data_IF_623113955474
#
_entry.id   IF_623113955474
#
_cell.length_a   1.000
_cell.length_b   1.000
_cell.length_c   1.000
_cell.angle_alpha   90.00
_cell.angle_beta   90.00
_cell.angle_gamma   90.00
#
_symmetry.space_group_name_H-M   'P 1'
#
loop_
_entity.id
_entity.type
_entity.pdbx_description
1 polymer ?
#
# COMPACT_ATOMS: atom_id res chain seq x y z
N UNK A 1 13.24 -2.24 8.53
CA UNK A 1 11.94 -0.74 8.51
C UNK A 1 10.66 -2.04 8.64
N UNK A 2 10.00 -1.56 9.20
CA UNK A 2 8.54 -2.18 9.46
C UNK A 2 7.55 -1.58 8.33
N UNK A 3 6.49 -1.61 8.30
CA UNK A 3 5.19 -1.76 7.58
C UNK A 3 3.92 -1.09 8.35
N UNK A 4 3.00 -0.64 7.70
CA UNK A 4 1.57 -0.38 8.31
C UNK A 4 0.22 -0.30 6.92
N UNK A 5 -0.24 -0.79 6.98
CA UNK A 5 -1.79 -0.77 6.46
C UNK A 5 -2.97 -0.21 6.83
N UNK A 6 -2.99 1.28 6.63
CA UNK A 6 -4.11 1.61 6.98
C UNK A 6 -5.31 1.62 6.18
N UNK A 7 -5.99 -0.05 6.76
CA UNK A 7 -7.35 -0.63 5.82
C UNK A 7 -8.63 -0.15 6.72
N UNK A 8 -8.71 1.29 7.26
CA UNK A 8 -9.55 2.06 7.99
C UNK A 8 -11.20 2.77 6.78
N UNK A 9 -11.45 3.88 7.64
CA UNK A 9 -12.41 4.69 6.68
C UNK A 9 -13.84 4.29 6.50
N UNK A 10 -15.35 5.03 6.30
CA UNK A 10 -16.67 4.46 6.76
C UNK A 10 -16.45 3.82 5.30
N UNK A 11 -15.95 3.75 3.84
CA UNK A 11 -16.56 3.29 2.99
C UNK A 11 -17.59 3.91 2.18
N UNK A 12 -18.45 5.50 2.71
CA UNK A 12 -19.56 5.49 2.12
C UNK A 12 -19.66 5.89 0.65
N UNK A 13 -18.89 6.17 -0.14
CA UNK A 13 -18.68 6.13 -1.37
C UNK A 13 -19.03 4.83 -2.15
N UNK A 14 -18.86 3.59 -1.61
CA UNK A 14 -18.99 2.31 -2.26
C UNK A 14 -20.79 1.83 -1.49
N UNK A 15 -21.52 2.99 -0.90
CA UNK A 15 -22.71 2.14 -0.13
C UNK A 15 -23.70 1.90 -1.50
N UNK A 16 -23.96 0.76 -1.36
CA UNK A 16 -24.57 -0.22 -0.23
C UNK A 16 -23.22 -1.61 -0.05
N UNK A 17 -22.07 -1.55 -0.46
CA UNK A 17 -21.57 -2.45 -0.92
C UNK A 17 -20.75 -2.23 0.63
N UNK A 18 -20.27 -1.21 1.14
CA UNK A 18 -19.64 -1.34 2.05
C UNK A 18 -20.78 -1.07 3.72
N UNK A 19 -21.87 -1.66 3.10
CA UNK A 19 -22.70 -1.54 4.89
C UNK A 19 -22.37 -3.22 5.81
N UNK A 20 -22.05 -4.08 5.11
CA UNK A 20 -21.45 -4.96 5.50
C UNK A 20 -20.16 -5.90 5.82
N UNK A 21 -19.67 -4.97 5.19
CA UNK A 21 -18.59 -5.31 4.63
C UNK A 21 -17.11 -4.52 4.63
N UNK A 22 -16.22 -4.33 5.21
CA UNK A 22 -15.30 -3.16 4.47
C UNK A 22 -14.73 -3.09 3.25
N UNK A 23 -14.63 -2.01 2.86
CA UNK A 23 -14.18 -1.46 1.57
C UNK A 23 -12.72 -2.78 1.06
N UNK A 24 -11.90 -2.74 2.18
CA UNK A 24 -10.43 -3.33 1.83
C UNK A 24 -11.10 -5.10 1.72
N UNK A 25 -11.60 -5.46 2.12
CA UNK A 25 -12.29 -6.54 1.99
C UNK A 25 -13.33 -6.81 0.89
N UNK A 26 -13.56 -6.17 -0.22
CA UNK A 26 -14.20 -6.37 -1.13
C UNK A 26 -13.16 -6.65 -2.12
N UNK A 27 -13.81 -8.00 -2.89
CA UNK A 27 -13.14 -8.03 -4.01
C UNK A 27 -11.95 -7.06 -5.51
N UNK A 28 -11.38 -7.77 -5.70
CA UNK A 28 -11.02 -7.23 -6.65
C UNK A 28 -10.24 -8.20 -7.85
N UNK A 29 -10.98 -8.11 -8.76
CA UNK A 29 -11.35 -9.80 -9.21
C UNK A 29 -10.99 -10.92 -8.41
N UNK A 30 -10.18 -11.55 -7.99
CA UNK A 30 -9.83 -12.83 -7.47
C UNK A 30 -9.35 -12.71 -6.15
N UNK A 31 -8.88 -11.67 -5.62
CA UNK A 31 -8.54 -11.72 -4.51
C UNK A 31 -8.90 -10.35 -3.17
N UNK A 32 -9.03 -10.82 -2.42
CA UNK A 32 -9.17 -9.31 -1.24
C UNK A 32 -8.71 -8.10 -1.48
N UNK A 33 -9.16 -6.79 -1.67
CA UNK A 33 -8.33 -5.74 -1.84
C UNK A 33 -7.63 -5.64 -0.97
N UNK A 34 -7.02 -5.81 0.13
CA UNK A 34 -6.00 -5.99 1.18
C UNK A 34 -5.12 -6.24 0.75
N UNK A 35 -4.75 -7.41 -0.24
CA UNK A 35 -3.64 -8.80 -0.71
C UNK A 35 -2.75 -7.18 -2.03
N UNK A 36 -3.31 -6.77 -2.22
CA UNK A 36 -2.64 -5.96 -3.36
C UNK A 36 -1.77 -4.76 -2.83
N UNK A 37 -1.91 -3.47 -1.66
CA UNK A 37 -1.05 -3.15 -0.60
C UNK A 37 0.02 -3.84 -0.06
N UNK A 38 -0.75 -5.10 0.99
CA UNK A 38 -0.14 -5.81 0.90
C UNK A 38 1.30 -6.36 0.44
N UNK A 39 1.21 -7.24 -0.79
CA UNK A 39 2.12 -7.19 -1.76
C UNK A 39 3.39 -6.31 -1.97
N UNK A 40 2.42 -4.97 -1.75
CA UNK A 40 3.66 -4.14 -2.48
C UNK A 40 4.82 -3.98 -0.85
N UNK A 41 4.06 -4.02 0.43
CA UNK A 41 5.35 -4.09 1.34
C UNK A 41 5.98 -5.52 1.62
N UNK A 42 5.72 -6.13 1.08
CA UNK A 42 5.85 -7.67 0.72
C UNK A 42 7.29 -7.52 -0.19
N UNK A 43 6.91 -6.93 -1.04
CA UNK A 43 7.72 -6.75 -2.56
C UNK A 43 9.21 -5.23 -1.85
N UNK A 44 8.59 -4.81 -1.07
CA UNK A 44 9.64 -4.19 -0.38
C UNK A 44 10.47 -4.49 0.59
N UNK A 45 10.31 -6.04 1.05
CA UNK A 45 10.88 -6.94 2.23
C UNK A 45 10.53 -6.56 3.38
N UNK A 46 9.45 -6.12 3.40
CA UNK A 46 9.15 -5.48 4.65
C UNK A 46 8.08 -6.97 5.30
N UNK A 47 8.90 -7.28 6.88
CA UNK A 47 7.93 -8.43 7.59
C UNK A 47 7.14 -8.19 8.52
N UNK A 48 7.37 -7.05 9.12
CA UNK A 48 6.50 -7.10 10.24
C UNK A 48 5.50 -6.13 10.16
N UNK A 49 4.01 -5.46 9.86
CA UNK A 49 3.41 -5.15 9.40
C UNK A 49 2.08 -5.05 10.12
N UNK A 50 1.96 -3.71 10.41
CA UNK A 50 0.69 -3.48 11.39
C UNK A 50 -0.14 -3.29 10.57
N UNK A 51 -1.89 -3.92 10.53
CA UNK A 51 -2.74 -3.49 10.00
C UNK A 51 -3.53 -2.45 11.10
N UNK A 52 -4.50 -1.57 10.41
CA UNK A 52 -4.93 -0.38 11.56
C UNK A 52 -6.17 -0.42 10.86
N UNK A 53 -7.24 -0.83 11.50
CA UNK A 53 -9.23 -0.71 10.37
C UNK A 53 -9.70 0.03 11.70
N UNK A 54 -11.08 0.22 11.67
CA UNK A 54 -12.39 0.14 12.68
C UNK A 54 -12.43 -1.00 13.65
N UNK A 55 -12.77 -0.42 14.55
CA UNK A 55 -12.98 -1.39 15.53
C UNK A 55 -14.05 -2.29 15.37
N UNK A 56 -14.68 -2.65 14.23
CA UNK A 56 -15.53 -3.43 13.69
C UNK A 56 -15.18 -4.60 12.59
N UNK A 57 -13.88 -3.95 12.10
CA UNK A 57 -13.23 -4.74 10.73
C UNK A 57 -11.92 -5.34 10.83
N UNK A 58 -11.48 -4.64 12.30
CA UNK A 58 -10.32 -5.04 12.50
C UNK A 58 -9.85 -6.70 12.87
N UNK A 59 -11.46 -7.50 13.67
CA UNK A 59 -11.32 -8.90 14.09
C UNK A 59 -11.12 -9.32 12.60
N UNK A 60 -12.23 -8.87 11.49
CA UNK A 60 -11.80 -9.64 10.28
C UNK A 60 -11.06 -9.14 9.11
N UNK A 61 -10.16 -9.02 9.57
CA UNK A 61 -8.66 -8.65 8.48
C UNK A 61 -7.83 -9.48 9.64
N UNK A 62 -8.31 -10.04 10.85
CA UNK A 62 -7.50 -10.87 11.83
C UNK A 62 -8.02 -12.17 11.12
N UNK A 63 -9.44 -12.63 11.15
CA UNK A 63 -9.92 -13.54 10.35
C UNK A 63 -9.25 -13.93 9.45
N UNK A 64 -9.17 -13.27 8.02
CA UNK A 64 -8.67 -13.53 7.01
C UNK A 64 -6.96 -13.58 6.70
N UNK A 65 -6.45 -13.15 7.45
CA UNK A 65 -4.50 -12.70 7.72
C UNK A 65 -3.82 -13.56 8.38
N UNK A 66 -4.55 -14.32 9.88
CA UNK A 66 -4.39 -14.36 10.58
C UNK A 66 -3.30 -13.62 11.45
N UNK A 67 -2.28 -14.52 11.32
CA UNK A 67 -0.94 -13.88 11.81
C UNK A 67 0.49 -13.63 11.43
N UNK A 68 -0.08 -13.90 9.49
CA UNK A 68 1.02 -13.82 8.46
C UNK A 68 2.00 -14.89 8.49
N UNK A 69 2.41 -15.66 8.90
CA UNK A 69 2.96 -17.06 9.43
C UNK A 69 2.88 -17.51 7.92
N UNK A 70 1.72 -17.79 7.40
CA UNK A 70 1.48 -18.46 6.18
C UNK A 70 2.41 -17.45 4.76
N UNK A 71 2.17 -16.48 5.10
CA UNK A 71 3.08 -15.68 4.04
C UNK A 71 4.60 -15.39 4.23
N UNK A 72 4.59 -15.61 5.24
CA UNK A 72 6.39 -15.72 6.12
C UNK A 72 6.50 -14.25 6.49
N UNK A 73 5.70 -13.47 7.16
CA UNK A 73 5.65 -12.56 7.47
C UNK A 73 5.04 -12.35 8.94
N UNK A 74 5.02 -11.46 9.73
CA UNK A 74 4.18 -11.27 11.43
C UNK A 74 2.97 -10.18 11.42
N UNK A 75 2.26 -10.42 11.60
CA UNK A 75 0.81 -9.43 10.99
C UNK A 75 0.88 -8.67 12.58
N UNK A 76 0.54 -7.29 13.02
CA UNK A 76 -0.21 -7.24 14.01
C UNK A 76 -1.30 -6.42 13.78
N UNK A 77 -2.24 -6.41 14.78
CA UNK A 77 -3.62 -5.08 14.44
C UNK A 77 -3.68 -4.09 15.54
N UNK A 78 -4.08 -2.98 15.05
CA UNK A 78 -4.30 -1.74 16.03
C UNK A 78 -6.05 -1.32 15.37
N UNK A 79 -6.55 -0.44 16.50
CA UNK A 79 -7.85 -0.22 16.11
C UNK A 79 -7.89 1.27 16.03
N UNK A 80 -8.01 1.46 14.99
CA UNK A 80 -8.46 3.59 14.20
C UNK A 80 -9.76 3.65 15.25
N UNK A 81 -9.89 3.71 16.37
CA UNK A 81 -11.56 4.70 16.97
C UNK A 81 -12.16 5.95 15.70
N UNK A 82 -11.25 6.56 15.13
CA UNK A 82 -12.62 7.10 14.05
C UNK A 82 -11.60 7.88 12.98
N UNK A 83 -11.96 8.01 12.25
CA UNK A 83 -10.78 8.29 11.16
C UNK A 83 -10.44 9.75 10.89
N UNK A 84 -9.29 10.20 11.75
CA UNK A 84 -9.52 11.79 12.25
C UNK A 84 -8.39 12.01 11.59
N UNK A 85 -8.19 11.37 10.26
CA UNK A 85 -6.91 11.63 9.04
C UNK A 85 -5.78 10.34 9.05
N UNK A 86 -5.04 10.37 8.00
CA UNK A 86 -3.80 9.49 7.86
C UNK A 86 -2.62 9.44 8.15
N UNK A 87 -2.33 10.70 9.31
CA UNK A 87 -1.16 10.58 9.86
C UNK A 87 -1.22 10.48 11.17
N UNK A 88 -2.39 9.93 11.40
CA UNK A 88 -3.24 8.97 12.77
C UNK A 88 -2.35 8.18 12.71
N UNK A 89 -2.27 7.07 11.55
CA UNK A 89 -1.61 5.79 11.46
C UNK A 89 -0.19 5.63 12.49
N UNK A 90 0.71 6.79 12.64
CA UNK A 90 2.09 7.54 13.25
C UNK A 90 1.75 7.00 14.23
N UNK A 91 0.50 7.72 14.66
CA UNK A 91 0.52 8.19 16.13
C UNK A 91 0.03 6.55 17.07
N UNK A 92 -1.26 5.79 16.12
CA UNK A 92 -1.65 4.39 16.85
C UNK A 92 -0.59 3.50 16.70
N UNK A 93 0.16 3.46 15.58
CA UNK A 93 1.25 2.49 15.74
C UNK A 93 3.03 2.87 16.24
N UNK A 94 2.42 3.93 16.72
CA UNK A 94 3.86 4.30 17.70
C UNK A 94 4.28 2.82 18.65
N UNK A 95 4.40 2.59 19.62
CA UNK A 95 4.55 1.53 20.31
C UNK A 95 4.95 0.51 18.74
N UNK A 96 4.48 0.05 17.40
CA UNK A 96 5.14 -1.23 16.88
C UNK A 96 6.03 -0.33 16.17
N UNK A 97 5.69 0.93 15.97
CA UNK A 97 7.31 1.59 15.17
C UNK A 97 8.40 1.20 15.84
N UNK A 98 8.30 1.70 17.23
CA UNK A 98 9.61 2.01 18.13
C UNK A 98 11.18 2.79 17.50
N UNK A 99 11.78 1.96 17.18
CA UNK A 99 13.06 3.03 17.04
C UNK A 99 13.34 2.85 15.02
N UNK A 100 12.26 2.16 15.04
CA UNK A 100 12.16 1.82 13.52
C UNK A 100 11.64 2.51 12.07
N UNK A 101 12.86 2.77 11.33
CA UNK A 101 11.95 3.33 10.30
C UNK A 101 10.53 2.42 9.83
N UNK A 102 9.69 3.00 8.59
CA UNK A 102 8.61 2.67 8.72
C UNK A 102 7.81 2.82 7.20
N UNK A 103 7.47 2.14 6.46
CA UNK A 103 6.10 2.19 5.00
C UNK A 103 4.73 2.14 5.79
N UNK A 104 4.29 2.99 5.19
CA UNK A 104 2.98 3.01 4.93
C UNK A 104 2.34 3.19 3.73
N UNK A 105 1.23 2.13 3.76
CA UNK A 105 0.23 2.13 2.11
C UNK A 105 -1.10 2.28 2.92
N UNK A 106 -1.70 2.76 1.94
CA UNK A 106 -3.19 2.86 2.22
C UNK A 106 -4.21 1.19 1.30
N UNK A 107 -5.01 1.15 2.37
CA UNK A 107 -5.76 -0.04 2.22
C UNK A 107 -6.36 -0.60 0.61
N UNK A 108 -6.46 0.20 0.51
CA UNK A 108 -7.52 0.52 -1.20
C UNK A 108 -6.72 0.82 -2.26
N UNK A 109 -5.29 1.22 -2.16
CA UNK A 109 -4.53 1.36 -3.22
C UNK A 109 -3.80 0.30 -3.76
N UNK A 110 -3.92 0.35 -5.38
CA UNK A 110 -3.47 -1.18 -6.26
C UNK A 110 -2.18 -0.12 -7.20
N UNK A 111 -1.18 -1.10 -7.02
CA UNK A 111 0.00 -1.07 -8.13
C UNK A 111 0.23 -1.79 -9.20
N UNK A 112 0.81 -1.33 -9.99
CA UNK A 112 1.32 -2.49 -10.80
C UNK A 112 2.73 -2.01 -11.93
N UNK A 113 3.10 -2.52 -12.41
CA UNK A 113 4.46 -1.87 -13.17
C UNK A 113 5.68 -2.25 -13.13
N UNK A 114 6.22 -2.44 -13.85
CA UNK A 114 7.71 -3.33 -14.29
C UNK A 114 8.71 -2.46 -13.64
N UNK A 115 9.58 -2.68 -12.84
CA UNK A 115 10.90 -2.42 -11.52
C UNK A 115 10.01 -1.69 -10.70
N UNK A 116 8.83 -1.73 -10.09
CA UNK A 116 8.39 -1.78 -8.75
C UNK A 116 9.16 -1.74 -7.57
N UNK A 117 9.46 -3.85 -7.93
CA UNK A 117 10.62 -3.88 -6.81
C UNK A 117 12.10 -2.76 -6.40
N UNK A 118 12.47 -2.29 -7.55
CA UNK A 118 13.42 -1.36 -7.31
C UNK A 118 13.44 -0.62 -6.85
N UNK A 119 12.13 0.63 -7.03
CA UNK A 119 12.01 1.46 -6.80
C UNK A 119 11.43 1.19 -4.97
N UNK A 120 10.87 0.20 -4.92
CA UNK A 120 10.74 -0.11 -3.81
C UNK A 120 11.63 -0.56 -2.27
N UNK A 121 12.76 -0.81 -2.70
CA UNK A 121 13.84 -0.97 -2.29
C UNK A 121 14.66 0.06 -2.40
N UNK A 122 15.02 1.47 -3.42
CA UNK A 122 15.43 2.39 -2.83
C UNK A 122 14.53 3.42 -1.72
N UNK A 123 13.23 3.37 -2.09
CA UNK A 123 12.70 3.58 -0.72
C UNK A 123 12.66 3.39 0.60
N UNK A 124 13.22 2.19 0.68
CA UNK A 124 13.77 1.55 1.66
C UNK A 124 14.84 1.95 2.30
N UNK A 125 16.02 1.98 1.50
CA UNK A 125 17.73 2.46 1.59
C UNK A 125 17.08 3.83 2.02
N UNK A 126 16.89 4.35 0.86
CA UNK A 126 16.80 6.31 2.04
C UNK A 126 16.73 6.56 3.05
N UNK A 127 14.94 5.70 3.65
CA UNK A 127 14.62 6.08 5.03
C UNK A 127 15.96 5.67 6.15
N UNK A 128 16.44 4.10 5.46
CA UNK A 128 17.25 3.58 6.55
C UNK A 128 18.87 4.05 6.55
N UNK A 129 19.07 5.27 5.23
CA UNK A 129 20.42 5.80 5.45
C UNK A 129 20.04 7.30 6.18
N UNK A 130 18.99 7.24 6.35
CA UNK A 130 18.83 8.89 7.22
C UNK A 130 18.32 9.85 6.40
N UNK A 131 17.68 9.39 4.73
CA UNK A 131 17.89 10.68 3.84
C UNK A 131 16.21 11.03 3.90
N UNK A 132 15.51 10.50 5.09
CA UNK A 132 14.09 11.73 5.28
C UNK A 132 12.64 10.64 4.35
N UNK A 133 12.03 10.75 3.94
CA UNK A 133 10.67 10.45 3.58
C UNK A 133 10.94 10.05 2.02
N UNK A 134 10.26 9.11 1.25
CA UNK A 134 9.56 8.90 0.05
C UNK A 134 8.73 8.44 -0.56
N UNK A 135 8.15 9.54 -1.48
CA UNK A 135 6.86 9.47 -1.90
C UNK A 135 6.48 8.69 -2.81
N UNK A 136 5.33 8.66 -3.53
CA UNK A 136 5.35 8.50 -5.13
C UNK A 136 4.56 8.92 -5.38
N UNK A 137 4.67 10.26 -6.33
CA UNK A 137 4.14 11.00 -7.65
C UNK A 137 3.61 9.89 -8.69
N UNK A 138 2.53 10.07 -9.39
CA UNK A 138 1.43 9.69 -9.96
C UNK A 138 0.82 10.66 -11.20
N UNK A 139 0.69 10.83 -12.33
CA UNK A 139 0.00 11.90 -13.34
C UNK A 139 -1.48 11.30 -13.12
N UNK A 140 -2.14 12.52 -13.37
CA UNK A 140 -3.58 12.33 -13.25
C UNK A 140 -4.76 13.18 -13.72
N UNK A 141 -5.62 13.26 -14.25
CA UNK A 141 -6.19 14.11 -14.80
C UNK A 141 -7.07 15.10 -13.94
N UNK A 142 -7.38 14.81 -12.55
CA UNK A 142 -8.29 15.10 -11.59
C UNK A 142 -7.72 15.54 -10.63
N UNK A 143 -6.35 15.65 -10.66
CA UNK A 143 -5.65 16.66 -9.23
C UNK A 143 -6.32 17.21 -8.21
N UNK A 144 -7.37 18.07 -8.37
CA UNK A 144 -8.27 18.26 -7.22
C UNK A 144 -8.42 17.39 -6.15
N UNK A 145 -8.37 16.59 -6.42
CA UNK A 145 -9.11 15.09 -5.36
C UNK A 145 -8.00 14.68 -4.49
N UNK A 146 -6.45 15.17 -4.42
CA UNK A 146 -5.21 14.22 -3.88
C UNK A 146 -4.36 15.63 -3.26
N UNK A 147 -3.26 14.95 -2.72
CA UNK A 147 -2.01 15.56 -2.32
C UNK A 147 -1.45 15.92 -3.63
N UNK A 148 -1.40 16.97 -4.03
CA UNK A 148 -0.75 17.75 -5.86
C UNK A 148 0.82 18.07 -4.96
N UNK A 149 1.84 17.50 -5.77
CA UNK A 149 2.92 18.24 -5.64
C UNK A 149 3.21 18.61 -6.70
N UNK A 150 4.44 19.97 -6.57
CA UNK A 150 5.03 20.50 -7.87
C UNK A 150 5.91 20.58 -7.63
N UNK A 151 6.88 20.77 -8.92
CA UNK A 151 7.85 20.48 -9.50
C UNK A 151 8.67 21.80 -10.02
N UNK A 152 9.64 21.99 -9.76
CA UNK A 152 10.38 23.07 -10.85
C UNK A 152 10.94 22.53 -11.78
N UNK A 153 11.98 23.71 -12.49
CA UNK A 153 12.24 23.11 -14.23
C UNK A 153 13.53 21.92 -13.99
N UNK A 154 14.13 21.65 -13.20
CA UNK A 154 14.98 20.71 -12.76
C UNK A 154 14.17 19.46 -12.39
N UNK A 155 12.61 19.32 -11.69
CA UNK A 155 12.37 18.28 -11.40
C UNK A 155 12.42 18.01 -10.23
N UNK A 156 12.95 18.45 -9.45
CA UNK A 156 12.99 19.18 -7.70
C UNK A 156 11.30 19.28 -7.33
N UNK A 157 10.94 18.85 -6.44
CA UNK A 157 9.98 18.82 -5.96
C UNK A 157 10.05 20.34 -5.04
N UNK A 158 8.94 21.04 -5.25
CA UNK A 158 9.08 22.50 -4.42
C UNK A 158 8.09 23.10 -3.60
N UNK A 159 6.78 22.42 -4.06
CA UNK A 159 5.40 22.72 -2.97
C UNK A 159 4.41 21.48 -2.91
N UNK A 160 4.02 21.04 -1.55
CA UNK A 160 2.82 19.76 -1.76
C UNK A 160 1.70 20.39 -1.35
N UNK A 161 0.39 20.44 -1.87
CA UNK A 161 -0.82 20.81 -1.43
C UNK A 161 -1.95 19.96 -1.15
N UNK A 162 -2.62 19.64 -0.37
CA UNK A 162 -3.81 18.27 -0.07
C UNK A 162 -4.95 19.18 -1.08
N UNK A 163 -5.30 18.81 -1.84
CA UNK A 163 -6.38 19.38 -2.77
C UNK A 163 -6.76 20.21 -3.03
N UNK A 164 -5.97 21.07 -3.53
CA UNK A 164 -5.64 22.34 -4.13
C UNK A 164 -7.09 22.77 -5.21
N UNK A 165 -7.84 24.10 -4.56
CA UNK A 165 -8.52 24.64 -5.83
C UNK A 165 -8.23 24.73 -6.92
N UNK A 166 -7.21 25.46 -7.09
CA UNK A 166 -6.29 25.36 -8.09
C UNK A 166 -4.75 25.02 -8.06
N UNK A 167 -4.91 23.75 -8.52
CA UNK A 167 -3.79 22.63 -8.64
C UNK A 167 -2.31 23.24 -9.35
N UNK A 168 -1.33 23.22 -8.83
CA UNK A 168 -0.23 23.46 -9.34
C UNK A 168 0.69 23.02 -10.71
N UNK A 169 0.16 21.29 -10.75
CA UNK A 169 0.74 20.10 -11.24
C UNK A 169 -0.67 19.85 -11.22
N UNK A 170 -0.13 18.01 -12.23
CA UNK A 170 -1.07 17.09 -12.35
C UNK A 170 -0.02 15.90 -11.55
N UNK A 171 0.84 16.67 -11.13
CA UNK A 171 0.54 15.28 -10.42
C UNK A 171 0.70 14.95 -8.74
N UNK A 172 -0.03 13.43 -8.50
CA UNK A 172 -0.53 13.96 -6.89
C UNK A 172 0.58 12.71 -6.60
N UNK A 173 0.58 12.71 -4.97
CA UNK A 173 0.71 11.47 -4.01
C UNK A 173 0.09 10.78 -4.19
N UNK A 174 0.63 9.39 -4.20
CA UNK A 174 -0.21 8.27 -4.09
C UNK A 174 -0.20 7.87 -2.68
N UNK A 175 -0.85 6.70 -2.69
CA UNK A 175 -1.52 6.05 -0.90
C UNK A 175 -0.04 5.58 -0.55
N UNK A 176 1.28 5.62 -1.11
CA UNK A 176 2.34 4.86 -0.70
C UNK A 176 3.49 6.08 -0.38
N UNK A 177 3.94 5.59 1.34
CA UNK A 177 5.05 6.41 1.69
C UNK A 177 5.94 5.61 2.58
N UNK A 178 7.39 5.77 2.58
CA UNK A 178 8.31 6.03 3.52
C UNK A 178 8.96 6.89 4.44
N UNK A 179 9.30 6.27 4.95
CA UNK A 179 9.84 7.21 6.01
C UNK A 179 10.82 6.67 7.29
N UNK A 180 11.67 7.91 7.62
CA UNK A 180 12.70 7.68 8.81
C UNK A 180 11.80 7.96 10.05
N UNK A 181 12.12 7.38 11.16
CA UNK A 181 11.80 7.47 12.60
C UNK A 181 10.92 8.49 13.11
N UNK A 182 11.59 10.22 12.58
CA UNK A 182 11.29 11.33 12.61
C UNK A 182 9.22 11.27 12.75
N UNK A 183 9.25 10.48 11.47
CA UNK A 183 7.64 10.38 11.08
C UNK A 183 6.69 10.59 12.64
N UNK A 184 7.08 9.70 13.15
CA UNK A 184 5.99 9.10 15.01
C UNK A 184 5.90 10.66 15.05
N UNK A 185 7.03 11.44 16.13
CA UNK A 185 7.05 12.52 16.83
C UNK A 185 6.32 13.55 15.40
N UNK A 186 6.64 14.28 14.17
CA UNK A 186 6.38 15.07 13.56
C UNK A 186 4.45 14.54 13.32
N UNK A 187 4.09 13.58 13.02
CA UNK A 187 3.03 13.09 13.35
C UNK A 187 1.77 13.52 14.56
N UNK A 188 2.82 13.29 15.76
CA UNK A 188 2.06 14.09 16.50
C UNK A 188 2.30 15.55 17.48
N UNK A 189 2.69 16.11 16.25
CA UNK A 189 2.94 17.79 16.11
C UNK A 189 1.96 18.14 14.95
N UNK A 190 1.36 17.48 14.78
CA UNK A 190 0.27 17.93 13.40
C UNK A 190 -1.01 18.37 14.40
N UNK A 191 -1.38 19.59 13.44
CA UNK A 191 -3.24 20.15 13.46
C UNK A 191 -3.46 19.68 12.91
N UNK A 192 -5.00 19.04 13.54
CA UNK A 192 -5.92 19.51 12.06
C UNK A 192 -6.71 19.91 11.44
N UNK A 193 -6.43 19.82 10.19
CA UNK A 193 -6.94 20.54 9.27
C UNK A 193 -7.73 21.19 9.29
N UNK A 194 -8.39 22.45 8.21
CA UNK A 194 -9.83 22.88 7.76
C UNK A 194 -10.66 21.45 8.43
N UNK A 195 -10.55 20.36 7.62
CA UNK A 195 -11.76 19.39 7.52
C UNK A 195 -11.75 18.51 8.74
N UNK A 196 -10.52 18.59 9.94
CA UNK A 196 -10.93 18.18 11.12
C UNK A 196 -9.53 16.95 11.30
N UNK A 197 -8.59 16.54 9.84
CA UNK A 197 -8.39 15.61 9.61
C UNK A 197 -6.55 16.04 10.22
N UNK A 198 -6.03 15.08 10.87
CA UNK A 198 -4.22 14.99 10.80
C UNK A 198 -4.01 14.46 9.05
N UNK A 199 -3.45 15.31 8.36
CA UNK A 199 -3.42 15.16 6.81
C UNK A 199 -1.93 14.66 7.00
N UNK A 200 -1.71 13.39 5.71
CA UNK A 200 -0.30 12.84 5.01
C UNK A 200 0.42 14.10 4.74
N UNK A 201 -0.38 15.05 4.10
CA UNK A 201 0.33 16.35 3.07
C UNK A 201 0.90 17.15 3.64
N UNK A 202 0.41 17.44 4.80
CA UNK A 202 1.22 18.10 5.74
C UNK A 202 2.71 17.42 6.69
N UNK A 203 2.02 16.45 6.81
CA UNK A 203 3.57 15.32 7.33
C UNK A 203 4.22 15.49 6.08
N UNK A 204 4.18 15.49 5.11
CA UNK A 204 5.11 15.47 3.95
C UNK A 204 5.68 16.96 3.48
N UNK A 205 5.05 18.05 3.75
CA UNK A 205 5.53 19.54 3.83
C UNK A 205 6.40 19.29 5.25
N UNK A 206 6.38 19.04 6.43
CA UNK A 206 7.69 19.08 7.15
C UNK A 206 9.28 18.43 6.92
N UNK A 207 8.78 17.56 5.82
CA UNK A 207 10.54 16.47 5.34
C UNK A 207 10.49 17.23 4.35
N UNK A 208 9.45 17.80 3.40
CA UNK A 208 9.94 18.90 1.99
C UNK A 208 10.51 20.22 2.61
N UNK A 209 10.24 21.21 3.70
CA UNK A 209 10.10 22.33 4.02
C UNK A 209 12.24 22.03 4.38
N UNK A 210 12.24 20.70 5.48
CA UNK A 210 13.80 20.55 5.62
C UNK A 210 14.66 19.90 4.90
N UNK A 211 14.33 19.97 3.42
CA UNK A 211 14.74 19.31 2.20
C UNK A 211 15.03 18.04 1.95
N UNK A 212 14.14 17.28 2.75
CA UNK A 212 14.23 15.59 3.20
C UNK A 212 13.21 15.00 2.39
N UNK A 213 12.28 14.96 1.63
CA UNK A 213 10.96 14.60 0.86
C UNK A 213 12.21 14.33 -0.53
N UNK A 214 11.87 12.95 -0.78
CA UNK A 214 12.37 12.20 -2.01
C UNK A 214 10.93 12.08 -2.97
N UNK A 215 10.92 12.82 -3.72
CA UNK A 215 9.38 12.64 -5.19
C UNK A 215 10.04 11.23 -5.80
N UNK A 216 9.57 9.99 -6.09
CA UNK A 216 9.41 9.14 -7.11
C UNK A 216 8.75 8.82 -7.71
N UNK A 217 8.68 9.43 -8.86
CA UNK A 217 7.62 9.65 -10.33
C UNK A 217 7.38 8.11 -10.61
N UNK A 218 6.31 7.55 -11.03
CA UNK A 218 5.50 6.50 -11.74
C UNK A 218 5.38 6.69 -13.03
N UNK A 219 5.94 6.88 -13.83
CA UNK A 219 5.73 7.14 -15.27
C UNK A 219 5.22 6.39 -16.25
N UNK A 220 5.35 6.77 -17.36
CA UNK A 220 4.61 5.49 -18.51
C UNK A 220 5.08 3.99 -18.29
N UNK A 221 3.89 2.80 -17.86
CA UNK A 221 4.13 1.93 -17.79
C UNK A 221 4.00 1.26 -16.50
N UNK A 222 3.70 2.35 -15.64
CA UNK A 222 3.18 1.83 -14.02
C UNK A 222 1.58 2.33 -14.46
N UNK A 223 1.08 1.76 -13.53
CA UNK A 223 -0.67 1.81 -13.48
C UNK A 223 -0.72 1.40 -11.74
N UNK A 224 -1.26 2.75 -11.47
CA UNK A 224 -2.07 3.17 -10.11
C UNK A 224 -3.63 3.20 -9.88
N UNK A 225 -3.98 2.77 -8.92
CA UNK A 225 -5.54 2.61 -9.02
C UNK A 225 -5.95 2.92 -7.68
N UNK A 226 -6.78 3.88 -7.42
CA UNK A 226 -7.65 4.11 -6.20
C UNK A 226 -8.96 3.94 -6.64
N UNK A 227 -9.57 2.56 -5.83
CA UNK A 227 -10.62 1.89 -5.73
C UNK A 227 -11.61 2.70 -4.84
N UNK A 228 -11.62 4.10 -4.94
CA UNK A 228 -12.37 4.89 -3.90
C UNK A 228 -14.36 4.90 -4.75
N UNK A 229 -14.48 4.14 -5.97
CA UNK A 229 -16.00 4.45 -6.42
C UNK A 229 -16.33 3.59 -6.81
N UNK A 230 -17.38 2.87 -7.42
CA UNK A 230 -17.90 1.69 -7.84
C UNK A 230 -16.80 1.91 -9.33
N UNK A 231 -16.97 2.51 -10.17
CA UNK A 231 -16.54 2.05 -11.11
C UNK A 231 -14.97 2.38 -11.26
N UNK A 232 -14.51 3.13 -10.18
CA UNK A 232 -12.85 2.46 -9.80
C UNK A 232 -12.18 1.16 -9.48
N UNK A 233 -13.63 0.39 -9.08
CA UNK A 233 -13.08 -0.91 -8.50
C UNK A 233 -13.63 -1.56 -9.44
N UNK A 234 -14.21 -1.10 -10.31
CA UNK A 234 -14.86 -1.83 -11.88
C UNK A 234 -13.83 -1.82 -12.55
N UNK A 235 -12.97 -0.66 -12.43
CA UNK A 235 -11.55 -0.69 -13.35
C UNK A 235 -10.16 -1.89 -13.06
N UNK A 236 -10.16 -1.33 -11.73
CA UNK A 236 -9.19 -2.42 -10.71
C UNK A 236 -9.51 -3.54 -11.06
N UNK A 237 -10.72 -4.18 -11.23
CA UNK A 237 -10.94 -5.69 -11.22
C UNK A 237 -10.88 -5.99 -13.02
N UNK A 238 -11.00 -4.88 -13.79
CA UNK A 238 -11.09 -5.12 -15.27
C UNK A 238 -9.38 -5.52 -15.68
N UNK A 239 -8.96 -4.33 -15.17
CA UNK A 239 -7.06 -4.22 -15.04
C UNK A 239 -6.45 -5.43 -14.36
N UNK A 240 -6.66 -5.54 -13.11
CA UNK A 240 -6.04 -7.10 -12.89
C UNK A 240 -6.60 -8.25 -13.65
N UNK A 241 -7.96 -8.47 -13.91
CA UNK A 241 -7.85 -9.76 -15.09
C UNK A 241 -7.73 -9.40 -16.19
N UNK A 242 -7.68 -8.56 -17.01
CA UNK A 242 -6.98 -8.10 -18.24
C UNK A 242 -5.24 -9.07 -18.14
N UNK A 243 -4.60 -8.43 -17.17
CA UNK A 243 -3.29 -8.58 -17.05
C UNK A 243 -2.79 -9.97 -16.53
N UNK A 244 -3.42 -10.66 -15.55
CA UNK A 244 -3.43 -12.15 -15.09
C UNK A 244 -3.88 -13.03 -16.39
N UNK A 245 -4.83 -12.61 -17.13
CA UNK A 245 -4.93 -13.31 -18.60
C UNK A 245 -4.07 -13.61 -19.07
N UNK A 246 -3.62 -12.65 -19.60
CA UNK A 246 -2.44 -12.30 -20.88
C UNK A 246 -0.89 -13.03 -20.31
N UNK A 247 -0.67 -12.19 -18.70
CA UNK A 247 0.51 -12.74 -18.38
C UNK A 247 0.74 -13.93 -18.08
N UNK A 248 -0.27 -14.83 -17.31
CA UNK A 248 -0.72 -16.09 -16.87
C UNK A 248 -0.42 -15.72 -15.45
N UNK A 249 -0.35 -14.55 -14.87
CA UNK A 249 0.62 -14.82 -13.68
C UNK A 249 -0.35 -14.08 -12.77
N UNK A 250 -0.48 -14.38 -11.70
CA UNK A 250 -1.34 -13.24 -10.33
C UNK A 250 -0.25 -12.35 -10.20
N UNK A 251 -1.06 -11.31 -9.93
CA UNK A 251 -0.95 -10.16 -9.43
C UNK A 251 -1.12 -10.32 -8.09
N UNK A 252 -0.34 -9.53 -6.56
CA UNK A 252 -0.79 -9.90 -5.23
C UNK A 252 -0.99 -10.94 -5.05
N UNK A 253 -0.27 -12.22 -5.47
CA UNK A 253 -0.41 -13.37 -4.70
C UNK A 253 0.61 -13.73 -3.36
N UNK A 254 0.65 -13.53 -2.63
CA UNK A 254 0.98 -13.51 -1.31
C UNK A 254 2.45 -14.50 -0.65
N UNK A 255 1.74 -15.82 -1.27
CA UNK A 255 2.67 -16.98 -1.26
C UNK A 255 3.15 -17.38 -1.88
N UNK A 256 3.06 -16.72 -3.23
CA UNK A 256 4.40 -16.08 -4.14
C UNK A 256 5.19 -15.83 -3.64
N UNK A 257 4.97 -14.63 -3.34
CA UNK A 257 5.96 -13.76 -2.91
C UNK A 257 6.64 -14.16 -1.59
N UNK A 258 6.11 -14.59 -0.72
CA UNK A 258 6.59 -15.46 0.72
C UNK A 258 7.50 -16.12 0.24
N UNK A 259 7.13 -17.24 -0.70
CA UNK A 259 8.07 -18.44 -1.51
C UNK A 259 9.35 -17.97 -2.39
N UNK A 260 9.01 -16.87 -3.40
CA UNK A 260 10.17 -16.65 -3.86
C UNK A 260 11.22 -15.74 -3.54
N UNK A 261 10.74 -15.11 -1.87
CA UNK A 261 12.01 -14.13 -1.23
C UNK A 261 12.29 -15.65 0.01
N UNK A 262 11.63 -16.68 0.17
CA UNK A 262 12.73 -18.04 0.98
C UNK A 262 11.82 -17.70 2.32
N UNK A 263 10.68 -16.97 2.14
CA UNK A 263 10.32 -16.40 4.04
C UNK A 263 9.19 -17.94 4.27
N UNK A 264 8.83 -18.93 3.32
CA UNK A 264 8.00 -19.76 3.08
C UNK A 264 8.58 -20.97 2.32
N UNK A 265 8.36 -21.90 3.57
CA UNK A 265 9.12 -23.31 2.34
C UNK A 265 7.83 -23.89 1.15
N UNK A 266 8.89 -24.54 0.68
CA UNK A 266 7.70 -25.51 -0.57
C UNK A 266 6.95 -26.19 0.05
N UNK A 267 6.77 -26.70 1.34
CA UNK A 267 5.83 -27.96 2.15
C UNK A 267 4.82 -26.65 2.50
N UNK A 268 5.24 -25.49 2.88
CA UNK A 268 4.20 -24.38 3.19
C UNK A 268 2.96 -24.16 2.19
N UNK A 269 3.78 -23.68 1.47
CA UNK A 269 2.61 -23.62 -0.27
C UNK A 269 2.05 -24.72 -0.35
N UNK A 270 2.70 -25.58 -0.20
CA UNK A 270 1.87 -26.69 -0.54
C UNK A 270 0.68 -27.47 -0.22
N UNK A 271 0.66 -26.73 1.14
CA UNK A 271 -0.42 -26.82 2.58
C UNK A 271 -1.84 -26.29 1.91
N UNK A 272 -1.09 -24.98 1.35
CA UNK A 272 -2.54 -24.03 1.14
C UNK A 272 -2.45 -24.71 -0.48
N UNK A 273 -2.13 -25.15 -1.57
CA UNK A 273 -2.66 -25.98 -2.49
C UNK A 273 -3.41 -26.52 -2.34
N UNK A 274 -3.43 -27.71 -1.55
CA UNK A 274 -3.74 -28.92 -1.11
C UNK A 274 -5.32 -28.55 -0.73
N UNK A 275 -5.46 -27.24 0.15
CA UNK A 275 -6.84 -26.85 0.30
C UNK A 275 -7.30 -26.17 -1.02
N UNK A 276 -6.74 -25.38 -2.19
CA UNK A 276 -7.44 -24.42 -2.61
C UNK A 276 -7.06 -25.28 -4.30
N UNK A 277 -6.80 -26.58 -4.06
CA UNK A 277 -6.55 -27.36 -5.38
C UNK A 277 -7.53 -27.31 -6.36
N UNK A 278 -8.56 -27.08 -5.96
CA UNK A 278 -10.51 -27.05 -6.91
C UNK A 278 -10.66 -25.86 -7.36
N UNK A 279 -9.60 -24.43 -7.47
CA UNK A 279 -9.59 -23.58 -8.00
C UNK A 279 -8.75 -22.82 -9.06
N UNK A 280 -8.53 -21.75 -9.34
CA UNK A 280 -7.84 -21.07 -10.23
C UNK A 280 -6.64 -20.91 -9.60
N UNK A 281 -6.44 -20.42 -8.23
CA UNK A 281 -5.79 -19.57 -7.39
C UNK A 281 -4.93 -20.60 -6.47
N UNK A 282 -5.28 -22.08 -6.13
CA UNK A 282 -4.49 -23.36 -6.12
C UNK A 282 -3.67 -23.73 -7.26
N UNK A 283 -4.42 -23.78 -8.77
CA UNK A 283 -3.54 -24.65 -9.35
C UNK A 283 -2.33 -23.52 -9.76
N UNK A 284 -2.50 -22.15 -9.75
CA UNK A 284 -1.62 -21.08 -9.74
C UNK A 284 -0.45 -21.26 -9.02
N UNK A 285 -0.53 -21.92 -7.75
CA UNK A 285 0.73 -21.89 -6.69
C UNK A 285 1.65 -23.25 -7.20
N UNK A 286 0.48 -24.25 -7.77
CA UNK A 286 1.31 -25.57 -8.22
C UNK A 286 1.68 -25.33 -8.92
N UNK A 287 1.30 -24.46 -10.53
CA UNK A 287 2.24 -23.86 -11.47
C UNK A 287 3.80 -22.94 -10.84
N UNK A 288 3.68 -22.14 -9.81
CA UNK A 288 4.67 -21.35 -9.33
C UNK A 288 5.91 -22.87 -8.90
N UNK A 289 5.21 -23.41 -7.78
CA UNK A 289 5.45 -24.50 -7.34
C UNK A 289 6.34 -25.61 -8.25
N UNK A 290 6.20 -25.90 -8.93
CA UNK A 290 6.50 -26.25 -10.62
C UNK A 290 7.62 -25.79 -11.78
N UNK A 291 8.04 -24.67 -11.16
CA UNK A 291 9.04 -23.64 -11.70
C UNK A 291 8.55 -23.24 -13.00
N UNK A 292 7.34 -23.20 -13.84
CA UNK A 292 6.38 -22.84 -14.65
C UNK A 292 7.17 -21.46 -14.87
N UNK A 293 7.03 -20.63 -13.95
CA UNK A 293 7.98 -19.20 -14.01
C UNK A 293 9.03 -19.02 -13.75
N UNK A 294 10.31 -18.55 -14.67
CA UNK A 294 11.66 -18.73 -14.63
C UNK A 294 11.98 -17.50 -14.60
N UNK A 295 11.93 -17.00 -13.11
CA UNK A 295 12.03 -15.30 -12.49
C UNK A 295 13.68 -14.87 -12.63
N UNK A 296 14.58 -15.82 -12.85
CA UNK A 296 15.91 -15.53 -13.18
C UNK A 296 16.44 -15.56 -14.78
N UNK A 297 15.37 -15.30 -15.62
CA UNK A 297 15.28 -14.97 -16.94
C UNK A 297 15.06 -13.61 -17.47
N UNK A 298 14.90 -12.35 -16.63
CA UNK A 298 14.24 -11.72 -16.99
C UNK A 298 15.23 -10.52 -15.66
#
# INVERSE_FOLDING_TARGET
MKGIILAGGSGTRLYPLTMVTSKQLLPIYDKPMIYYPMSVLMNAGIRDILIISTPQDTPRFKELLGDGHQFGVKLSYAVQPSPDGLAQAFIIGEEFIGDDTVAMVLGDNIFAGHGMKKRLTTAVENAESGKGATVFGYYVDDPERFGIVEFDQNGKAVSIEEKPEHPKSNYCVTGLYFYDNKVVEYAKNLKPSARGELEITDLNRIYLEEGNLNVELLGQGFTWLDTGTHESLVDATNFVKTVETHQHRKIACLEEIGYLNGWISKEEVLKVYEVLKKNQYGQYLKDVLDGKYQENLY
#
